data_IF_232869813687
#
_entry.id   IF_232869813687
#
_cell.length_a   1.000
_cell.length_b   1.000
_cell.length_c   1.000
_cell.angle_alpha   90.00
_cell.angle_beta   90.00
_cell.angle_gamma   90.00
#
_symmetry.space_group_name_H-M   'P 1'
#
loop_
_entity.id
_entity.type
_entity.pdbx_description
1 polymer ?
#
# COMPACT_ATOMS: atom_id res chain seq x y z
N UNK A 1 11.11 11.29 -22.46
CA UNK A 1 10.91 11.04 -23.92
C UNK A 1 9.63 10.83 -23.55
N UNK A 2 8.23 10.86 -24.03
CA UNK A 2 6.81 10.59 -23.86
C UNK A 2 5.95 10.51 -25.14
N UNK A 3 5.73 8.65 -25.29
CA UNK A 3 5.66 8.16 -26.72
C UNK A 3 6.83 8.64 -27.84
N UNK A 4 7.52 7.99 -27.18
CA UNK A 4 8.93 8.26 -27.78
C UNK A 4 9.25 9.49 -28.88
N UNK A 5 8.58 10.50 -28.52
CA UNK A 5 9.18 11.93 -28.23
C UNK A 5 10.15 12.78 -27.55
N UNK A 6 11.06 13.56 -27.48
CA UNK A 6 11.60 14.20 -26.96
C UNK A 6 10.91 15.92 -26.60
N UNK A 7 10.85 16.12 -25.09
CA UNK A 7 10.12 17.10 -25.14
C UNK A 7 11.35 18.10 -24.39
N UNK A 8 11.45 19.29 -24.10
CA UNK A 8 11.86 20.37 -23.02
C UNK A 8 11.28 20.34 -22.34
N UNK A 9 11.80 20.10 -21.04
CA UNK A 9 11.41 20.24 -19.70
C UNK A 9 10.34 21.51 -19.58
N UNK A 10 10.45 22.65 -20.22
CA UNK A 10 9.70 23.32 -20.38
C UNK A 10 8.11 23.35 -21.24
N UNK A 11 8.42 21.96 -21.98
CA UNK A 11 7.12 21.96 -22.59
C UNK A 11 6.01 21.13 -21.63
N UNK A 12 6.80 20.30 -20.43
CA UNK A 12 6.16 19.27 -19.77
C UNK A 12 4.75 19.82 -18.58
N UNK A 13 5.01 21.36 -18.69
CA UNK A 13 4.49 21.62 -17.29
C UNK A 13 5.46 21.80 -16.48
N UNK A 14 5.07 22.63 -15.18
CA UNK A 14 5.69 23.45 -14.32
C UNK A 14 5.34 22.10 -13.21
N UNK A 15 4.64 21.68 -13.24
CA UNK A 15 4.29 20.74 -12.10
C UNK A 15 5.16 19.40 -12.56
N UNK A 16 5.41 18.75 -13.55
CA UNK A 16 5.97 17.56 -13.82
C UNK A 16 7.69 18.08 -13.80
N UNK A 17 8.02 19.36 -14.25
CA UNK A 17 9.27 19.93 -13.71
C UNK A 17 10.05 19.78 -13.00
N UNK A 18 9.03 20.22 -11.70
CA UNK A 18 8.88 19.62 -10.16
C UNK A 18 9.73 18.67 -9.51
N UNK A 19 8.23 17.72 -9.90
CA UNK A 19 8.82 16.05 -10.08
C UNK A 19 9.88 15.86 -9.98
N UNK A 20 10.14 15.90 -11.31
CA UNK A 20 11.47 14.96 -11.88
C UNK A 20 12.88 15.79 -11.37
N UNK A 21 12.86 16.55 -11.17
CA UNK A 21 13.51 17.59 -10.17
C UNK A 21 13.94 16.89 -8.92
N UNK A 22 13.10 16.82 -8.32
CA UNK A 22 13.27 16.56 -6.92
C UNK A 22 13.06 14.86 -7.00
N UNK A 23 12.95 13.77 -7.80
CA UNK A 23 13.36 12.73 -7.77
C UNK A 23 14.41 12.86 -8.58
N UNK A 24 15.28 13.48 -8.96
CA UNK A 24 16.45 13.16 -9.99
C UNK A 24 17.62 13.41 -8.48
N UNK A 25 17.30 14.96 -7.65
CA UNK A 25 18.02 15.12 -6.66
C UNK A 25 17.93 14.09 -5.64
N UNK A 26 16.79 13.59 -5.09
CA UNK A 26 16.90 12.12 -4.35
C UNK A 26 17.23 11.06 -3.99
N UNK A 27 17.43 10.71 -5.88
CA UNK A 27 17.85 9.61 -6.38
C UNK A 27 19.58 10.01 -6.65
N UNK A 28 20.00 11.03 -6.63
CA UNK A 28 21.70 10.91 -6.39
C UNK A 28 21.61 11.68 -5.17
N UNK A 29 21.19 12.14 -4.73
CA UNK A 29 21.61 12.43 -3.13
C UNK A 29 21.74 11.25 -1.85
N UNK A 30 20.61 10.53 -2.25
CA UNK A 30 19.97 9.34 -1.22
C UNK A 30 19.93 9.99 0.18
N UNK A 31 19.54 10.74 0.20
CA UNK A 31 19.69 11.72 1.73
C UNK A 31 18.94 10.54 2.98
N UNK A 32 19.16 11.11 4.15
CA UNK A 32 18.70 10.46 5.49
C UNK A 32 16.75 10.60 5.42
N UNK A 33 16.45 11.50 5.50
CA UNK A 33 15.19 12.62 5.43
C UNK A 33 15.37 12.74 4.17
N UNK A 34 13.98 13.03 3.73
CA UNK A 34 13.17 14.35 3.08
C UNK A 34 12.15 14.99 3.41
N UNK A 35 12.06 16.20 3.13
CA UNK A 35 11.09 16.70 4.00
C UNK A 35 10.19 17.61 2.49
N UNK A 36 9.08 17.49 2.25
CA UNK A 36 8.36 18.14 1.43
C UNK A 36 7.04 19.10 1.83
N UNK A 37 6.61 19.74 1.18
CA UNK A 37 5.67 20.54 1.78
C UNK A 37 4.27 20.35 0.43
N UNK A 38 3.17 20.35 0.59
CA UNK A 38 1.85 20.17 -0.20
C UNK A 38 2.59 19.17 -1.51
N UNK A 39 3.04 17.46 -1.46
CA UNK A 39 3.53 17.09 -2.23
C UNK A 39 2.39 16.77 -3.50
N UNK A 40 1.23 17.01 -3.13
CA UNK A 40 0.11 17.35 -4.19
C UNK A 40 0.03 17.81 -5.17
N UNK A 41 0.66 19.19 -5.36
CA UNK A 41 0.35 20.21 -6.19
C UNK A 41 0.99 20.16 -6.80
N UNK A 42 -0.22 20.35 -8.26
CA UNK A 42 -0.21 20.09 -9.34
C UNK A 42 -0.20 19.03 -9.87
N UNK A 43 -0.47 18.16 -9.11
CA UNK A 43 -0.82 16.17 -9.47
C UNK A 43 -1.56 15.97 -9.66
N UNK A 44 -2.21 15.09 -10.27
CA UNK A 44 -3.47 13.92 -10.24
C UNK A 44 -2.90 12.83 -9.34
N UNK A 45 -4.14 12.48 -8.38
CA UNK A 45 -4.22 11.72 -6.96
C UNK A 45 -3.15 10.57 -7.38
N UNK A 46 -3.23 10.10 -8.64
CA UNK A 46 -2.70 8.41 -8.70
C UNK A 46 -1.88 8.95 -8.31
N UNK A 47 -0.96 9.87 -9.13
CA UNK A 47 0.72 10.32 -9.14
C UNK A 47 1.21 10.75 -7.89
N UNK A 48 0.37 11.03 -7.34
CA UNK A 48 0.79 11.48 -5.83
C UNK A 48 1.13 10.33 -5.31
N UNK A 49 0.47 9.60 -5.07
CA UNK A 49 1.15 8.20 -4.10
C UNK A 49 2.74 7.44 -4.74
N UNK A 50 2.25 7.51 -5.89
CA UNK A 50 3.31 6.56 -6.72
C UNK A 50 4.54 7.74 -6.81
N UNK A 51 4.19 9.03 -6.34
CA UNK A 51 5.80 10.05 -6.10
C UNK A 51 6.27 10.12 -4.81
N UNK A 52 5.33 9.94 -3.87
CA UNK A 52 5.40 9.73 -2.29
C UNK A 52 6.42 8.48 -2.33
N UNK A 53 5.97 7.36 -2.50
CA UNK A 53 6.52 5.98 -2.39
C UNK A 53 7.83 5.93 -3.19
N UNK A 54 7.88 6.72 -4.29
CA UNK A 54 9.42 6.22 -4.77
C UNK A 54 10.29 7.43 -4.43
N UNK A 55 10.32 8.42 -3.79
CA UNK A 55 10.70 9.55 -3.41
C UNK A 55 11.47 8.71 -1.92
N UNK A 56 10.49 8.74 -1.51
CA UNK A 56 10.99 7.97 0.22
C UNK A 56 11.76 6.40 0.02
N UNK A 57 11.80 5.97 -1.36
CA UNK A 57 12.84 5.08 -1.74
C UNK A 57 14.10 5.40 -1.94
N UNK A 58 14.40 6.24 -1.89
CA UNK A 58 15.47 7.10 -2.20
C UNK A 58 16.18 7.55 -0.66
N UNK A 59 15.17 7.73 0.51
CA UNK A 59 15.60 8.59 1.40
C UNK A 59 15.95 6.81 2.35
N UNK A 60 17.33 6.74 3.03
CA UNK A 60 17.55 6.18 3.99
C UNK A 60 16.63 5.87 5.08
N UNK A 61 16.40 7.37 5.95
CA UNK A 61 15.32 7.42 7.15
C UNK A 61 13.81 6.96 6.99
N UNK A 62 13.73 8.13 6.22
CA UNK A 62 12.09 8.23 5.63
C UNK A 62 11.92 9.74 5.28
N UNK A 63 10.38 10.00 4.81
CA UNK A 63 9.98 10.96 4.49
C UNK A 63 9.35 11.57 5.30
N UNK A 64 9.22 12.95 5.34
CA UNK A 64 7.97 14.38 6.47
C UNK A 64 7.42 14.97 5.47
N UNK A 65 6.12 15.13 5.18
CA UNK A 65 5.30 15.57 4.22
C UNK A 65 4.09 16.56 5.20
N UNK A 66 3.82 18.03 4.54
CA UNK A 66 2.63 18.30 5.00
C UNK A 66 1.63 17.95 3.59
N UNK A 67 0.29 18.03 4.08
CA UNK A 67 -0.67 18.02 3.58
C UNK A 67 -2.53 18.34 3.67
N UNK A 68 -2.83 18.97 2.59
CA UNK A 68 -4.51 19.52 2.98
C UNK A 68 -5.51 18.14 2.87
N UNK A 69 -5.07 17.27 2.22
CA UNK A 69 -5.66 15.92 1.90
C UNK A 69 -5.27 14.78 3.45
N UNK A 70 -6.01 14.44 3.69
CA UNK A 70 -6.31 13.29 4.96
C UNK A 70 -6.20 11.86 4.00
N UNK A 71 -6.54 11.90 3.53
CA UNK A 71 -6.83 10.56 2.01
C UNK A 71 -5.53 10.49 1.57
N UNK A 72 -4.67 11.37 1.24
CA UNK A 72 -3.02 11.27 0.76
C UNK A 72 -2.49 10.91 2.12
N UNK A 73 -2.28 11.37 3.55
CA UNK A 73 -1.84 11.57 4.28
C UNK A 73 -1.68 9.96 4.91
N UNK A 74 -3.00 9.37 4.81
CA UNK A 74 -3.43 7.99 5.29
C UNK A 74 -3.64 6.98 4.46
N UNK A 75 -3.60 6.95 3.50
CA UNK A 75 -2.51 6.16 2.47
C UNK A 75 -1.75 6.00 2.02
N UNK A 76 -0.41 6.87 2.58
CA UNK A 76 0.95 7.31 2.13
C UNK A 76 2.00 7.19 3.20
N UNK A 77 1.35 7.62 4.29
CA UNK A 77 2.40 8.06 5.32
C UNK A 77 2.26 6.88 6.21
N UNK A 78 2.91 6.37 7.34
CA UNK A 78 3.08 5.19 8.26
C UNK A 78 2.59 5.90 9.47
N UNK A 79 3.02 7.73 10.38
CA UNK A 79 2.07 7.93 10.75
C UNK A 79 1.28 9.67 10.10
N UNK A 80 0.16 9.95 10.78
CA UNK A 80 -0.10 10.89 10.33
C UNK A 80 -0.65 12.08 11.81
N UNK A 81 0.14 13.49 11.56
CA UNK A 81 -0.07 13.94 13.10
C UNK A 81 -1.50 15.32 12.11
N UNK A 82 -2.24 15.81 12.94
CA UNK A 82 -2.84 17.19 12.54
C UNK A 82 -2.18 18.08 13.72
N UNK A 83 -1.95 18.88 13.19
CA UNK A 83 -1.29 20.30 13.66
C UNK A 83 -2.67 21.08 13.57
N UNK A 84 -3.10 21.47 14.69
CA UNK A 84 -4.19 22.84 15.31
C UNK A 84 -3.80 24.10 15.89
N UNK A 85 -4.37 25.20 15.30
CA UNK A 85 -4.21 26.15 16.56
C UNK A 85 -5.26 25.95 17.65
N UNK A 86 -4.23 25.95 18.92
CA UNK A 86 -4.57 26.42 20.06
C UNK A 86 -5.48 27.53 20.57
N UNK A 87 -6.15 27.71 21.42
CA UNK A 87 -6.77 28.52 21.75
C UNK A 87 -6.01 30.30 22.35
N UNK A 88 -4.91 29.53 22.38
CA UNK A 88 -3.80 30.93 23.36
C UNK A 88 -3.11 30.65 22.23
N UNK A 89 -3.40 31.05 20.53
CA UNK A 89 -2.64 31.25 19.99
C UNK A 89 -1.24 30.62 19.51
N UNK A 90 -1.03 29.12 20.18
CA UNK A 90 -0.17 28.00 20.05
C UNK A 90 -0.49 27.03 19.06
N UNK A 91 0.15 26.19 18.65
CA UNK A 91 0.15 24.88 17.99
C UNK A 91 0.03 23.50 18.48
N UNK A 92 -0.80 22.49 18.68
CA UNK A 92 -1.39 21.65 19.28
C UNK A 92 -0.70 20.27 18.45
N UNK A 93 0.27 19.75 18.14
CA UNK A 93 0.10 18.40 17.20
C UNK A 93 -0.27 17.00 17.98
N UNK A 94 -1.44 16.47 17.41
CA UNK A 94 -2.00 15.22 18.19
C UNK A 94 -1.60 14.43 16.89
N UNK A 95 -1.29 13.17 17.21
CA UNK A 95 -1.76 11.93 16.28
C UNK A 95 -2.68 11.72 16.20
N UNK A 96 -3.08 11.50 14.72
CA UNK A 96 -4.58 11.40 14.25
C UNK A 96 -4.69 9.57 14.27
N UNK A 97 -4.73 8.54 15.39
CA UNK A 97 -5.32 7.93 16.22
C UNK A 97 -6.82 7.06 15.48
N UNK A 98 -7.03 7.07 14.59
CA UNK A 98 -8.24 6.75 13.87
C UNK A 98 -8.25 6.05 12.63
N UNK A 99 -8.74 4.48 12.62
CA UNK A 99 -9.15 3.88 11.31
C UNK A 99 -10.76 4.50 10.99
N UNK A 100 -10.44 5.23 10.12
CA UNK A 100 -11.88 5.83 9.52
C UNK A 100 -12.26 4.53 9.21
N UNK A 101 -13.60 4.89 8.72
CA UNK A 101 -14.96 4.11 8.44
C UNK A 101 -14.72 3.89 6.99
N UNK A 102 -14.15 2.92 6.20
CA UNK A 102 -13.74 2.75 4.76
C UNK A 102 -14.22 3.61 3.77
N UNK A 103 -15.70 3.38 3.81
CA UNK A 103 -16.54 5.03 3.29
C UNK A 103 -16.21 5.81 3.58
N UNK A 104 -15.96 6.65 4.31
CA UNK A 104 -15.29 8.23 4.64
C UNK A 104 -13.91 8.24 4.20
N UNK A 105 -13.05 7.31 4.31
CA UNK A 105 -11.70 7.28 3.48
C UNK A 105 -11.79 7.11 2.36
N UNK A 106 -12.75 6.69 1.46
CA UNK A 106 -13.00 6.62 -0.44
C UNK A 106 -13.51 7.76 -0.64
N UNK A 107 -14.62 8.65 0.62
CA UNK A 107 -14.67 10.19 0.17
C UNK A 107 -13.60 10.90 0.42
N UNK A 108 -12.62 10.93 1.11
CA UNK A 108 -11.65 11.74 1.22
C UNK A 108 -10.61 11.62 0.20
N UNK A 109 -10.51 10.24 -0.32
CA UNK A 109 -9.88 10.39 -1.67
C UNK A 109 -10.61 10.74 -2.55
N UNK A 110 -11.84 11.20 -3.08
CA UNK A 110 -12.36 12.04 -4.17
C UNK A 110 -12.56 10.86 -5.31
N UNK A 111 -13.34 9.37 -4.83
CA UNK A 111 -12.77 8.41 -5.77
C UNK A 111 -13.73 8.25 -6.69
N UNK A 112 -14.89 9.54 -6.73
CA UNK A 112 -15.68 9.88 -8.18
C UNK A 112 -14.20 10.00 -8.83
N UNK A 113 -13.29 10.75 -9.26
CA UNK A 113 -12.24 11.09 -9.38
C UNK A 113 -11.40 9.93 -10.35
N UNK A 114 -11.01 9.18 -9.32
CA UNK A 114 -10.20 8.12 -9.60
C UNK A 114 -11.07 7.37 -10.92
N UNK A 115 -12.36 7.00 -10.73
CA UNK A 115 -13.01 6.69 -11.77
C UNK A 115 -12.54 6.93 -13.18
N UNK A 116 -12.75 8.47 -13.62
CA UNK A 116 -12.70 9.02 -14.60
C UNK A 116 -10.82 8.99 -15.48
N UNK A 117 -10.03 8.01 -14.57
CA UNK A 117 -8.44 8.26 -15.10
C UNK A 117 -8.51 6.55 -15.17
N UNK A 118 -9.87 5.59 -14.85
CA UNK A 118 -9.34 4.69 -15.22
C UNK A 118 -8.96 3.47 -14.25
N UNK A 119 -8.79 3.84 -12.50
CA UNK A 119 -8.80 3.06 -11.91
C UNK A 119 -10.19 2.85 -11.63
N UNK A 120 -10.45 1.05 -12.15
CA UNK A 120 -11.45 0.31 -12.02
C UNK A 120 -11.73 -0.74 -11.11
N UNK A 121 -10.57 -0.65 -10.52
CA UNK A 121 -10.62 -1.64 -9.32
C UNK A 121 -10.07 -1.50 -8.21
N UNK A 122 -11.18 -1.74 -6.91
CA UNK A 122 -10.26 -1.66 -5.12
C UNK A 122 -9.87 -3.16 -5.14
N UNK A 123 -8.69 -3.26 -4.30
CA UNK A 123 -8.50 -4.16 -3.72
C UNK A 123 -8.35 -3.88 -2.21
N UNK A 124 -8.60 -4.54 -1.46
CA UNK A 124 -8.44 -4.45 0.13
C UNK A 124 -7.32 -5.34 0.46
N UNK A 125 -6.82 -5.27 1.53
CA UNK A 125 -5.45 -5.78 2.61
C UNK A 125 -5.56 -5.52 3.63
N UNK A 126 -4.88 -6.67 4.57
CA UNK A 126 -5.69 -6.29 5.81
C UNK A 126 -5.17 -4.74 6.58
N UNK A 127 -3.38 -4.73 6.33
CA UNK A 127 -3.08 -3.15 6.75
C UNK A 127 -2.44 -2.13 6.06
N UNK A 128 -1.98 -1.41 7.04
CA UNK A 128 -1.32 -0.46 6.84
C UNK A 128 0.05 -1.08 5.68
N UNK A 129 0.47 -1.82 6.00
CA UNK A 129 2.56 -1.94 5.83
C UNK A 129 1.90 -3.16 4.34
N UNK A 130 1.02 -3.32 4.43
CA UNK A 130 0.52 -4.39 3.17
C UNK A 130 0.08 -3.44 1.70
N UNK A 131 -0.04 -2.18 1.71
CA UNK A 131 -0.94 -1.11 0.91
C UNK A 131 0.95 -0.95 0.18
N UNK A 132 1.78 -0.49 0.72
CA UNK A 132 3.20 -0.38 -0.11
C UNK A 132 3.74 -2.12 -0.32
N UNK A 133 3.45 -2.67 0.07
CA UNK A 133 4.22 -4.08 0.23
C UNK A 133 3.35 -4.43 -1.55
N UNK A 134 1.92 -4.65 -1.35
CA UNK A 134 1.30 -4.98 -2.78
C UNK A 134 1.37 -3.77 -4.25
N UNK A 135 1.82 -2.89 -3.45
CA UNK A 135 1.76 -1.78 -4.73
C UNK A 135 3.28 -2.04 -5.16
N UNK A 136 4.19 -2.61 -5.09
CA UNK A 136 5.35 -3.38 -5.52
C UNK A 136 5.12 -4.23 -6.28
N UNK A 137 4.11 -5.61 -5.85
CA UNK A 137 3.88 -6.60 -6.47
C UNK A 137 3.34 -6.26 -7.67
N UNK A 138 2.22 -5.15 -7.88
CA UNK A 138 1.02 -4.73 -8.82
C UNK A 138 2.47 -3.91 -9.80
N UNK A 139 3.12 -3.29 -9.76
CA UNK A 139 4.15 -2.83 -10.40
C UNK A 139 4.45 -3.45 -11.49
N UNK A 140 5.15 -4.81 -10.79
CA UNK A 140 5.39 -6.00 -11.29
C UNK A 140 4.73 -6.26 -12.69
N UNK A 141 3.06 -6.42 -12.41
CA UNK A 141 2.64 -6.59 -13.39
C UNK A 141 1.82 -5.18 -14.05
N UNK A 142 2.23 -4.23 -13.95
CA UNK A 142 1.97 -2.23 -14.60
C UNK A 142 0.10 -2.21 -14.19
N UNK A 143 0.16 -2.60 -13.23
CA UNK A 143 -1.40 -2.06 -12.12
C UNK A 143 -1.70 -1.57 -11.80
N UNK A 144 -0.58 -1.37 -10.70
CA UNK A 144 -0.51 -0.39 -9.84
C UNK A 144 -1.00 1.36 -10.06
N UNK A 145 -1.42 1.86 -11.21
CA UNK A 145 -2.21 2.79 -11.57
C UNK A 145 -3.71 2.21 -12.07
N UNK A 146 -4.23 1.03 -11.68
CA UNK A 146 -5.04 0.86 -12.18
C UNK A 146 -6.27 0.10 -11.07
N UNK A 147 -5.24 -0.68 -9.91
CA UNK A 147 -6.22 -0.73 -8.43
C UNK A 147 -5.95 0.17 -7.55
N UNK A 148 -7.00 0.67 -6.47
CA UNK A 148 -6.76 1.66 -5.35
C UNK A 148 -6.81 0.80 -4.48
N UNK A 149 -6.10 0.74 -3.49
CA UNK A 149 -5.52 -0.43 -2.44
C UNK A 149 -6.39 1.23 -1.31
N UNK A 150 -6.50 -0.36 -0.66
CA UNK A 150 -7.19 0.13 1.02
C UNK A 150 -7.19 -0.88 1.96
N UNK A 151 -6.71 -0.69 2.99
CA UNK A 151 -6.66 -1.17 4.65
C UNK A 151 -8.05 -1.01 5.13
N UNK A 152 -8.05 -2.55 5.45
CA UNK A 152 -9.16 -3.24 6.22
C UNK A 152 -8.89 -2.54 8.16
N UNK A 153 -7.83 -2.20 8.38
CA UNK A 153 -7.44 -2.43 9.82
C UNK A 153 -7.20 -3.68 10.74
N UNK A 154 -7.07 -4.38 9.87
CA UNK A 154 -6.19 -6.25 10.47
C UNK A 154 -7.92 -6.38 11.03
N UNK A 155 -7.43 -7.18 12.30
CA UNK A 155 -8.41 -8.21 12.77
C UNK A 155 -9.86 -7.56 13.17
N UNK A 156 -9.93 -5.76 13.17
CA UNK A 156 -10.83 -5.27 13.35
C UNK A 156 -12.23 -5.36 12.61
N UNK A 157 -12.03 -5.67 10.91
CA UNK A 157 -12.78 -5.60 10.07
C UNK A 157 -12.84 -7.20 9.36
N UNK A 158 -11.92 -7.67 10.62
CA UNK A 158 -11.46 -9.18 9.36
C UNK A 158 -12.35 -9.89 10.29
N UNK A 159 -13.49 -9.59 10.51
CA UNK A 159 -14.23 -10.48 10.61
C UNK A 159 -15.89 -10.83 10.94
N UNK A 160 -16.89 -11.23 11.48
CA UNK A 160 -18.25 -11.32 11.28
C UNK A 160 -19.32 -9.89 11.25
N UNK A 161 -18.57 -8.60 11.24
CA UNK A 161 -19.55 -7.29 11.65
C UNK A 161 -19.07 -6.48 10.00
N UNK A 162 -17.75 -6.70 9.63
CA UNK A 162 -17.78 -5.79 8.49
C UNK A 162 -18.68 -5.91 7.70
N UNK A 163 -19.98 -6.59 7.54
CA UNK A 163 -20.67 -6.67 6.16
C UNK A 163 -21.28 -5.59 5.96
N UNK A 164 -21.35 -4.61 6.67
CA UNK A 164 -22.34 -2.83 6.46
C UNK A 164 -21.40 -1.91 5.34
N UNK A 165 -20.04 -1.94 6.39
CA UNK A 165 -18.79 -1.45 5.66
C UNK A 165 -18.20 -2.00 3.96
N UNK A 166 -18.35 -2.89 3.87
CA UNK A 166 -17.84 -3.64 2.56
C UNK A 166 -18.82 -3.54 1.83
N UNK A 167 -20.53 -3.60 2.20
CA UNK A 167 -21.33 -3.07 1.17
C UNK A 167 -21.75 -1.55 0.73
N UNK A 168 -21.12 -0.83 1.77
CA UNK A 168 -20.52 0.84 1.37
C UNK A 168 -19.52 0.77 0.41
N UNK A 169 -18.79 -0.03 0.19
CA UNK A 169 -17.41 -0.14 -0.61
C UNK A 169 -17.48 -0.43 -1.50
N UNK A 170 -18.53 -1.78 -1.45
CA UNK A 170 -19.30 -2.47 -2.75
C UNK A 170 -20.10 -1.64 -3.89
N UNK A 171 -20.87 -0.37 -3.21
CA UNK A 171 -21.67 0.52 -3.96
C UNK A 171 -20.78 1.39 -4.10
N UNK A 172 -19.94 1.78 -3.77
CA UNK A 172 -19.01 2.84 -4.77
C UNK A 172 -17.71 2.04 -5.79
N UNK A 173 -17.73 1.00 -5.67
CA UNK A 173 -17.02 0.43 -7.17
C UNK A 173 -17.18 -1.04 -6.70
N UNK A 174 -17.79 -1.37 -8.03
CA UNK A 174 -18.65 -2.98 -8.10
C UNK A 174 -17.47 -4.36 -8.34
N UNK A 175 -15.98 -3.06 -8.69
CA UNK A 175 -15.38 -4.39 -8.80
C UNK A 175 -14.31 -4.41 -7.71
N UNK A 176 -14.71 -5.13 -6.95
CA UNK A 176 -13.81 -4.65 -5.35
C UNK A 176 -13.43 -6.31 -5.23
N UNK A 177 -11.91 -6.65 -5.15
CA UNK A 177 -11.84 -7.42 -4.12
C UNK A 177 -11.04 -7.12 -3.33
N UNK A 178 -10.81 -8.77 -2.05
CA UNK A 178 -9.88 -8.65 -0.87
C UNK A 178 -9.07 -9.69 -0.99
N UNK A 179 -7.92 -9.38 -0.33
CA UNK A 179 -6.09 -9.80 0.14
C UNK A 179 -6.41 -10.02 1.46
N UNK A 180 -6.02 -11.41 1.84
CA UNK A 180 -6.27 -11.53 3.30
C UNK A 180 -5.35 -12.43 3.79
N UNK A 181 -3.97 -12.61 4.82
CA UNK A 181 -3.27 -13.07 5.21
C UNK A 181 -4.72 -14.76 5.79
N UNK A 182 -3.79 -15.81 5.49
CA UNK A 182 -4.03 -17.26 6.10
C UNK A 182 -3.90 -17.04 7.79
N UNK A 183 -3.24 -16.57 8.16
CA UNK A 183 -2.34 -17.14 9.67
C UNK A 183 -2.24 -18.39 9.87
N UNK A 184 -2.45 -19.45 9.28
CA UNK A 184 -2.13 -20.82 8.68
C UNK A 184 -1.00 -20.90 9.89
N UNK A 185 -0.78 -22.20 11.03
CA UNK A 185 0.22 -22.91 11.36
C UNK A 185 1.10 -23.89 10.11
N UNK A 186 0.22 -24.32 9.54
CA UNK A 186 1.05 -25.64 8.76
C UNK A 186 -0.64 -25.82 7.53
N UNK A 187 0.24 -26.82 6.33
CA UNK A 187 -0.57 -27.13 5.52
C UNK A 187 -1.81 -27.55 5.83
N UNK A 188 -3.17 -27.07 5.05
CA UNK A 188 -4.11 -28.20 5.66
C UNK A 188 -5.28 -27.29 6.70
N UNK A 189 -4.60 -26.60 7.71
CA UNK A 189 -4.56 -26.22 8.85
C UNK A 189 -5.95 -25.44 8.39
N UNK A 190 -7.24 -24.74 9.22
CA UNK A 190 -8.73 -24.54 8.93
C UNK A 190 -7.82 -23.01 9.50
N UNK A 191 -8.69 -22.22 8.88
CA UNK A 191 -8.76 -20.57 8.61
C UNK A 191 -9.74 -20.15 10.17
N UNK A 192 -8.88 -19.12 11.35
CA UNK A 192 -9.53 -18.77 12.20
C UNK A 192 -11.23 -18.46 11.93
N UNK A 193 -12.13 -18.50 13.06
CA UNK A 193 -13.45 -18.30 13.02
C UNK A 193 -13.63 -16.91 12.29
N UNK A 194 -12.58 -16.07 13.07
CA UNK A 194 -13.32 -14.55 11.96
C UNK A 194 -12.92 -14.11 10.56
N UNK A 195 -12.13 -14.86 10.38
CA UNK A 195 -11.05 -15.41 8.46
C UNK A 195 -12.59 -16.07 7.79
N UNK A 196 -12.57 -16.79 8.34
CA UNK A 196 -14.12 -17.69 7.79
C UNK A 196 -15.00 -17.08 7.59
N UNK A 197 -15.27 -16.03 8.96
CA UNK A 197 -16.62 -15.21 8.87
C UNK A 197 -16.79 -13.97 7.80
N UNK A 198 -15.28 -13.48 7.56
CA UNK A 198 -15.14 -12.68 6.63
C UNK A 198 -14.88 -13.04 5.16
N UNK A 199 -14.32 -14.08 4.88
CA UNK A 199 -14.63 -15.22 3.55
C UNK A 199 -16.20 -15.17 3.31
N UNK A 200 -17.26 -15.40 4.05
CA UNK A 200 -18.50 -15.74 4.05
C UNK A 200 -19.40 -14.28 3.43
N UNK A 201 -18.71 -13.14 4.18
CA UNK A 201 -19.41 -12.06 3.48
C UNK A 201 -18.86 -11.65 2.53
N UNK A 202 -17.73 -11.73 2.19
CA UNK A 202 -17.14 -11.30 1.02
C UNK A 202 -17.57 -11.95 0.12
N UNK A 203 -18.42 -13.16 0.16
CA UNK A 203 -18.90 -14.06 -1.18
C UNK A 203 -20.56 -14.07 -1.15
N UNK A 204 -21.14 -13.80 0.07
CA UNK A 204 -22.53 -13.17 0.16
C UNK A 204 -22.34 -11.98 -0.65
N UNK A 205 -21.72 -11.00 -0.32
CA UNK A 205 -21.73 -9.10 -0.87
C UNK A 205 -21.20 -9.45 -2.81
N UNK A 206 -20.55 -10.42 -2.86
CA UNK A 206 -19.88 -10.83 -4.63
C UNK A 206 -18.43 -9.73 -4.06
N UNK A 207 -17.84 -10.07 -3.41
CA UNK A 207 -16.34 -9.44 -2.99
C UNK A 207 -15.98 -10.45 -3.50
N UNK A 208 -14.55 -10.77 -4.51
CA UNK A 208 -14.13 -11.83 -4.30
C UNK A 208 -13.00 -11.83 -3.84
N UNK A 209 -12.81 -12.65 -2.35
CA UNK A 209 -11.85 -12.32 -1.43
C UNK A 209 -10.71 -13.97 -2.08
N UNK A 210 -9.25 -13.73 -1.94
CA UNK A 210 -8.13 -14.16 -1.75
C UNK A 210 -7.46 -14.18 -0.45
N UNK A 211 -7.60 -15.92 -0.36
CA UNK A 211 -7.03 -15.84 1.04
C UNK A 211 -5.23 -16.41 0.82
N UNK A 212 -4.65 -16.09 1.21
CA UNK A 212 -3.16 -16.58 0.54
C UNK A 212 -2.84 -18.32 0.80
N UNK A 213 -2.17 -19.18 0.35
CA UNK A 213 -1.57 -20.22 0.73
C UNK A 213 -1.23 -20.28 1.80
N UNK A 214 -0.13 -19.48 1.38
CA UNK A 214 1.20 -19.56 3.11
C UNK A 214 0.33 -18.28 3.76
N UNK A 215 0.83 -18.26 5.16
CA UNK A 215 0.95 -17.62 6.25
C UNK A 215 0.14 -16.12 5.79
N UNK A 216 1.26 -15.96 5.72
CA UNK A 216 1.37 -14.27 5.38
C UNK A 216 1.80 -13.39 4.18
N UNK A 217 1.61 -12.42 3.56
CA UNK A 217 2.23 -11.87 2.52
C UNK A 217 4.59 -11.90 3.02
N UNK A 218 4.62 -11.96 4.21
CA UNK A 218 6.24 -12.14 4.27
C UNK A 218 6.95 -13.36 3.89
N UNK A 219 5.47 -14.23 3.81
CA UNK A 219 5.82 -15.74 3.37
C UNK A 219 6.43 -16.31 2.14
N UNK A 220 6.07 -14.71 0.94
CA UNK A 220 6.36 -15.16 -0.60
C UNK A 220 7.43 -14.57 -0.76
N UNK A 221 8.80 -13.43 0.52
CA UNK A 221 9.79 -13.06 0.11
C UNK A 221 10.59 -14.37 -0.08
N UNK A 222 11.37 -13.48 -1.35
CA UNK A 222 12.62 -14.19 -1.40
C UNK A 222 13.98 -14.53 -1.06
N UNK A 223 15.09 -15.52 -0.65
CA UNK A 223 15.57 -15.27 -0.01
C UNK A 223 16.55 -14.13 -0.44
N UNK A 224 16.66 -14.14 -1.88
CA UNK A 224 17.30 -13.60 -2.74
C UNK A 224 17.14 -12.09 -2.52
N UNK A 225 15.45 -11.80 -2.62
CA UNK A 225 15.10 -10.33 -2.36
C UNK A 225 15.23 -9.26 -1.03
N UNK A 226 15.00 -10.47 -0.03
CA UNK A 226 15.21 -10.00 1.33
C UNK A 226 16.81 -9.81 1.66
N UNK A 227 17.71 -10.65 0.98
CA UNK A 227 19.37 -10.56 1.45
C UNK A 227 19.61 -9.11 0.36
N UNK A 228 19.21 -8.79 -0.20
CA UNK A 228 19.36 -7.37 -1.58
C UNK A 228 19.08 -6.53 -0.52
N UNK A 229 17.65 -6.67 0.14
CA UNK A 229 17.36 -5.18 0.80
C UNK A 229 17.47 -5.21 2.43
N UNK A 230 17.91 -6.37 3.30
CA UNK A 230 18.15 -6.16 4.50
C UNK A 230 19.70 -6.70 5.10
N UNK A 231 20.33 -7.82 3.83
CA UNK A 231 21.90 -7.78 4.67
C UNK A 231 21.66 -9.59 4.22
N UNK A 232 23.03 -10.34 4.15
CA UNK A 232 23.46 -11.76 3.95
C UNK A 232 22.95 -12.77 5.21
N UNK A 233 22.86 -11.72 6.33
CA UNK A 233 21.90 -12.20 7.48
C UNK A 233 20.62 -12.46 7.84
N UNK A 234 19.85 -12.24 6.96
CA UNK A 234 18.46 -12.18 6.81
C UNK A 234 17.84 -12.96 5.95
N UNK A 235 16.95 -14.08 6.94
CA UNK A 235 17.05 -15.24 5.66
C UNK A 235 15.14 -15.46 5.30
N UNK A 236 14.98 -15.92 4.12
CA UNK A 236 13.47 -16.19 3.71
C UNK A 236 12.74 -17.07 4.98
N UNK A 237 11.37 -16.90 4.97
CA UNK A 237 10.45 -17.15 5.88
C UNK A 237 10.15 -19.04 5.59
N UNK A 238 9.74 -19.57 6.13
CA UNK A 238 9.16 -20.81 5.36
C UNK A 238 7.72 -21.07 5.62
N UNK A 239 6.87 -21.50 4.76
CA UNK A 239 5.64 -21.25 4.19
C UNK A 239 4.65 -20.49 5.40
N UNK A 240 4.55 -21.41 6.57
CA UNK A 240 3.77 -20.95 7.42
C UNK A 240 4.43 -20.39 9.07
N UNK A 241 5.87 -20.17 8.57
CA UNK A 241 6.74 -19.90 10.01
C UNK A 241 6.37 -18.17 10.56
N UNK A 242 6.35 -18.15 11.62
CA UNK A 242 6.16 -16.41 11.88
C UNK A 242 7.32 -15.91 12.17
N UNK A 243 6.91 -14.49 11.40
CA UNK A 243 8.24 -13.24 11.42
C UNK A 243 8.96 -13.40 12.52
N UNK A 244 8.24 -13.39 14.09
CA UNK A 244 8.77 -13.46 15.66
C UNK A 244 9.98 -14.73 15.64
N UNK A 245 9.78 -15.91 15.10
CA UNK A 245 10.97 -16.95 15.30
C UNK A 245 11.43 -17.12 14.23
N UNK A 246 12.16 -16.19 13.67
CA UNK A 246 13.30 -15.70 12.85
C UNK A 246 14.60 -14.85 13.76
N UNK A 247 15.47 -15.22 14.03
CA UNK A 247 16.72 -14.23 13.88
C UNK A 247 17.52 -14.49 13.01
N UNK A 248 18.47 -12.85 12.66
CA UNK A 248 17.15 -11.54 12.70
C UNK A 248 16.02 -11.65 12.31
N UNK A 249 15.21 -10.84 12.41
CA UNK A 249 13.53 -10.36 12.16
C UNK A 249 13.95 -9.50 11.64
N UNK A 250 13.19 -8.83 10.75
CA UNK A 250 12.32 -7.37 10.62
C UNK A 250 11.09 -6.91 11.13
N UNK A 251 11.03 -5.19 10.42
CA UNK A 251 9.89 -4.93 11.02
C UNK A 251 9.06 -4.94 9.97
N UNK A 252 8.03 -5.22 9.78
CA UNK A 252 6.91 -5.06 8.75
C UNK A 252 6.47 -3.84 7.45
N UNK A 253 7.20 -2.95 8.18
CA UNK A 253 7.28 -1.66 7.56
C UNK A 253 8.21 -1.41 6.23
N UNK A 254 9.16 -2.00 6.66
CA UNK A 254 10.23 -2.56 5.52
C UNK A 254 9.92 -4.08 4.62
N UNK A 255 8.72 -4.20 4.48
CA UNK A 255 7.93 -5.36 3.80
C UNK A 255 8.43 -4.72 2.26
N UNK A 256 7.80 -3.63 2.28
CA UNK A 256 8.30 -2.79 0.38
C UNK A 256 9.26 -2.79 0.08
N UNK A 257 10.36 -2.59 1.07
CA UNK A 257 11.98 -2.37 0.80
C UNK A 257 12.10 -4.24 -0.17
N UNK A 258 11.67 -4.89 0.86
CA UNK A 258 11.84 -6.53 -0.04
C UNK A 258 11.40 -6.95 -1.17
N UNK A 259 9.95 -6.15 -0.69
CA UNK A 259 9.13 -6.55 -2.12
C UNK A 259 9.82 -6.37 -3.85
N UNK A 260 10.20 -4.96 -3.56
CA UNK A 260 10.70 -3.72 -4.64
C UNK A 260 11.85 -4.96 -5.25
N UNK A 261 12.61 -5.54 -4.50
CA UNK A 261 13.97 -6.89 -5.01
C UNK A 261 13.32 -7.74 -5.14
N UNK A 262 12.18 -7.91 -5.10
CA UNK A 262 11.51 -9.10 -6.42
C UNK A 262 11.04 -8.98 -7.61
N UNK A 263 11.29 -9.67 -8.24
CA UNK A 263 10.77 -9.63 -9.97
C UNK A 263 9.63 -10.62 -10.27
N UNK A 264 8.83 -10.76 -11.22
CA UNK A 264 8.29 -11.37 -11.84
C UNK A 264 7.88 -13.09 -11.52
N UNK A 265 9.25 -13.51 -11.86
CA UNK A 265 9.23 -14.87 -11.37
C UNK A 265 9.49 -15.40 -9.89
N UNK A 266 9.69 -14.71 -9.40
CA UNK A 266 9.57 -14.91 -7.83
C UNK A 266 7.80 -14.85 -7.71
N UNK A 267 7.12 -14.24 -8.09
CA UNK A 267 5.37 -14.51 -8.01
C UNK A 267 4.67 -15.38 -8.74
N UNK A 268 5.59 -15.33 -10.23
CA UNK A 268 4.94 -15.83 -10.84
C UNK A 268 3.99 -17.27 -11.05
N UNK A 269 5.32 -18.25 -10.07
CA UNK A 269 5.06 -19.42 -9.88
C UNK A 269 4.00 -19.60 -8.09
N UNK A 270 3.40 -18.71 -7.86
CA UNK A 270 2.42 -18.40 -6.59
C UNK A 270 1.19 -18.17 -7.07
N UNK A 271 0.12 -18.56 -6.03
CA UNK A 271 -1.35 -18.31 -5.94
C UNK A 271 -1.38 -16.74 -5.88
N UNK A 272 -0.60 -16.07 -5.12
CA UNK A 272 -0.68 -14.22 -4.98
C UNK A 272 -0.36 -13.86 -6.37
N UNK A 273 0.71 -14.56 -6.63
CA UNK A 273 1.36 -14.12 -8.31
C UNK A 273 -0.16 -14.19 -9.42
N UNK A 274 -0.80 -15.26 -9.42
CA UNK A 274 -1.85 -15.79 -10.23
C UNK A 274 -2.83 -14.58 -9.61
N UNK A 275 -3.55 -14.40 -8.61
CA UNK A 275 -4.32 -13.63 -8.36
C UNK A 275 -4.17 -12.01 -8.69
N UNK A 276 -2.89 -11.55 -8.23
CA UNK A 276 -2.49 -10.44 -8.44
C UNK A 276 -2.56 -9.87 -10.58
N UNK A 277 -2.27 -11.27 -10.79
CA UNK A 277 -2.03 -10.94 -12.46
C UNK A 277 -3.65 -11.20 -12.91
N UNK A 278 -4.85 -11.42 -12.20
CA UNK A 278 -6.50 -11.73 -12.82
C UNK A 278 -7.27 -10.68 -12.45
N UNK A 279 -6.40 -9.93 -11.03
CA UNK A 279 -6.70 -8.62 -10.89
C UNK A 279 -6.91 -7.52 -11.96
#
# INVERSE_FOLDING_TARGET
MINGKSYFLSEVGSGITQFILVLANAAMKKPAYILIDEPELNLHPSLQLDFLTTLGSYASEGILYSTHSIGLARSSADRVYTVRKDANNGSEITELEATPRLSEFLGELNFSGYRELGFDKILLVEGPTEIKTIQQFLRLYEKDHKIVLLPLGGDSLINGLSELELEEIKRISENTSALIDSERSSSGARLSHNRMAFVEICKKIGINCHVLERRAIENYFTDRALKNAKGEEYNALQFYQKLGDIKPSWSKHENWRIAREMNLNDLNATELGDFLRDL
#
